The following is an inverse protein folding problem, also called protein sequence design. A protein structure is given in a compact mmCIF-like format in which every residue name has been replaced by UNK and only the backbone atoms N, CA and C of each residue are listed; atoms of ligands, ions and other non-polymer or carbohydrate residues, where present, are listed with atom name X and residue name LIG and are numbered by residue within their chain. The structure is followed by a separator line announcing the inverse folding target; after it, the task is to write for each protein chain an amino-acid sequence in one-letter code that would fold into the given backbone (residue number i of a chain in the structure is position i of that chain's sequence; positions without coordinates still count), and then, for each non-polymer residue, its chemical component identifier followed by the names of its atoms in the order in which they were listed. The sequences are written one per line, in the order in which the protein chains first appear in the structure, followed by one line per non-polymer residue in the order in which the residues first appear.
data_IF_051102187765
#
_entry.id   IF_051102187765
#
_cell.length_a   1.000
_cell.length_b   1.000
_cell.length_c   1.000
_cell.angle_alpha   90.00
_cell.angle_beta   90.00
_cell.angle_gamma   90.00
#
_symmetry.space_group_name_H-M   'P 1'
#
loop_
_entity.id
_entity.type
_entity.pdbx_description
1 polymer ?
#
# COMPACT_ATOMS: atom_id res chain seq x y z
N UNK A 1 -15.34 6.80 14.93
CA UNK A 1 -15.18 7.12 13.78
C UNK A 1 -13.92 7.12 12.91
N UNK A 2 -14.02 6.22 11.69
CA UNK A 2 -12.76 6.12 10.98
C UNK A 2 -13.10 7.46 10.11
N UNK A 3 -11.87 8.32 9.94
CA UNK A 3 -11.43 8.77 8.82
C UNK A 3 -11.03 8.91 7.45
N UNK A 4 -11.36 9.19 6.08
CA UNK A 4 -9.79 8.95 5.31
C UNK A 4 -9.00 8.92 5.31
N UNK A 5 -8.16 7.64 4.56
CA UNK A 5 -7.18 7.26 5.03
C UNK A 5 -6.57 6.22 6.28
N UNK A 6 -7.44 6.33 6.77
CA UNK A 6 -7.41 5.37 8.42
C UNK A 6 -7.38 3.68 7.64
N UNK A 7 -6.64 2.98 8.37
CA UNK A 7 -7.31 1.39 8.27
C UNK A 7 -7.75 0.99 9.36
N UNK A 8 -8.65 -0.24 9.55
CA UNK A 8 -8.86 -0.74 10.77
C UNK A 8 -8.62 -2.70 10.19
N UNK A 9 -7.82 -2.70 11.36
CA UNK A 9 -7.53 -4.27 10.81
C UNK A 9 -8.87 -5.01 11.80
N UNK A 10 -9.72 -5.85 11.19
CA UNK A 10 -10.56 -6.74 11.92
C UNK A 10 -10.13 -7.91 11.99
N UNK A 11 -9.61 -9.07 12.90
CA UNK A 11 -9.65 -10.42 13.30
C UNK A 11 -10.54 -11.29 12.64
N UNK A 12 -10.45 -12.43 12.00
CA UNK A 12 -11.20 -13.14 11.52
C UNK A 12 -12.39 -14.03 12.09
N UNK A 13 -13.65 -14.35 11.97
CA UNK A 13 -14.48 -13.91 12.69
C UNK A 13 -15.06 -13.24 13.95
N UNK A 14 -14.50 -11.86 13.79
CA UNK A 14 -15.06 -10.69 14.33
C UNK A 14 -16.54 -10.25 14.04
N UNK A 15 -17.60 -10.08 14.94
CA UNK A 15 -18.39 -9.53 14.25
C UNK A 15 -18.37 -7.92 13.90
N UNK A 16 -17.91 -7.13 12.79
CA UNK A 16 -18.16 -6.19 12.78
C UNK A 16 -19.69 -5.26 11.65
N UNK A 17 -19.60 -4.03 12.16
CA UNK A 17 -20.66 -3.19 10.94
C UNK A 17 -20.21 -1.51 10.83
N UNK A 18 -20.13 -1.48 9.53
CA UNK A 18 -20.14 0.37 9.58
C UNK A 18 -21.39 1.23 9.90
N UNK A 19 -21.62 2.15 10.13
CA UNK A 19 -22.62 3.13 10.26
C UNK A 19 -22.43 4.55 9.47
N UNK A 20 -22.85 5.14 8.96
CA UNK A 20 -22.59 6.27 8.68
C UNK A 20 -23.76 7.26 7.85
N UNK A 21 -24.09 8.44 8.42
CA UNK A 21 -24.44 9.15 8.64
C UNK A 21 -24.68 9.86 6.58
N UNK A 22 -23.40 10.47 6.34
CA UNK A 22 -22.71 11.61 5.56
C UNK A 22 -22.45 10.14 4.30
N UNK A 23 -22.86 8.99 4.09
CA UNK A 23 -21.56 8.19 3.50
C UNK A 23 -20.14 7.75 3.51
N UNK A 24 -19.79 6.55 3.39
CA UNK A 24 -18.12 6.16 3.70
C UNK A 24 -18.09 5.33 2.15
N UNK A 25 -17.11 5.34 1.63
CA UNK A 25 -15.96 4.81 1.05
C UNK A 25 -14.61 4.48 1.16
N UNK A 26 -15.12 2.58 1.44
CA UNK A 26 -13.39 2.29 1.92
C UNK A 26 -13.49 0.99 0.97
N UNK A 27 -12.12 0.66 1.37
CA UNK A 27 -11.40 -0.61 0.66
C UNK A 27 -11.05 -1.35 1.59
N UNK A 28 -11.98 -2.92 1.40
CA UNK A 28 -11.65 -3.90 2.64
C UNK A 28 -10.89 -5.15 1.33
N UNK A 29 -9.99 -5.22 2.74
CA UNK A 29 -8.80 -6.42 1.65
C UNK A 29 -8.99 -7.33 2.66
N UNK A 30 -9.87 -8.64 2.18
CA UNK A 30 -9.58 -9.76 2.82
C UNK A 30 -8.73 -10.81 2.75
N UNK A 31 -8.31 -11.21 3.94
CA UNK A 31 -6.93 -12.07 4.02
C UNK A 31 -7.31 -13.39 4.95
N UNK A 32 -7.01 -14.71 3.93
CA UNK A 32 -7.76 -15.89 4.38
C UNK A 32 -6.27 -16.25 5.09
N UNK A 33 -7.00 -17.14 6.99
CA UNK A 33 -5.74 -17.13 7.52
C UNK A 33 -4.54 -18.06 7.24
N UNK A 34 -4.62 -18.69 6.26
CA UNK A 34 -3.06 -19.82 6.24
C UNK A 34 -2.23 -19.30 5.52
N UNK A 35 -1.14 -19.44 6.40
CA UNK A 35 0.13 -18.73 6.61
C UNK A 35 0.10 -17.29 6.84
N UNK A 36 -1.03 -16.80 7.36
CA UNK A 36 -0.61 -15.34 7.36
C UNK A 36 0.26 -14.82 8.56
N UNK A 37 1.25 -13.83 8.23
CA UNK A 37 1.67 -13.27 8.69
C UNK A 37 1.52 -11.76 9.04
N UNK A 38 1.18 -11.27 10.24
CA UNK A 38 0.68 -9.73 10.35
C UNK A 38 1.27 -9.11 11.33
N UNK A 39 1.88 -7.62 11.00
CA UNK A 39 3.14 -6.89 11.72
C UNK A 39 1.91 -6.26 12.51
N UNK A 40 2.78 -6.44 14.12
CA UNK A 40 1.80 -6.19 15.15
C UNK A 40 1.65 -4.89 15.51
N UNK A 41 2.45 -3.60 14.43
CA UNK A 41 2.05 -2.40 14.45
C UNK A 41 0.78 -1.93 14.33
N UNK A 42 -0.14 -3.01 13.36
CA UNK A 42 -1.24 -2.53 13.02
C UNK A 42 -2.09 -3.78 14.53
N UNK A 43 -2.52 -2.55 15.35
CA UNK A 43 -3.61 -3.25 16.10
C UNK A 43 -4.98 -3.67 16.52
N UNK A 44 -5.61 -4.74 16.35
CA UNK A 44 -6.72 -4.88 15.88
C UNK A 44 -7.70 -3.87 16.94
N UNK A 45 -9.03 -3.58 15.95
CA UNK A 45 -9.82 -2.60 17.07
C UNK A 45 -9.23 -0.73 16.65
N UNK A 46 -7.88 -0.74 16.11
CA UNK A 46 -7.62 0.14 16.39
C UNK A 46 -7.41 0.99 14.74
N UNK A 47 -7.99 2.04 14.32
CA UNK A 47 -7.92 2.85 13.32
C UNK A 47 -6.91 3.30 13.16
N UNK A 48 -6.15 3.32 12.05
CA UNK A 48 -4.29 3.76 11.79
C UNK A 48 -4.32 4.58 10.86
N UNK A 49 -3.51 5.40 10.94
CA UNK A 49 -3.10 6.28 9.27
C UNK A 49 -1.61 5.34 8.78
N UNK A 50 -2.24 4.66 7.80
CA UNK A 50 -1.15 4.57 7.44
C UNK A 50 0.26 4.62 6.74
N UNK A 51 0.15 5.80 6.16
CA UNK A 51 1.36 6.95 5.82
C UNK A 51 1.93 7.57 7.33
N UNK A 52 1.27 7.23 8.44
CA UNK A 52 2.32 7.23 9.38
C UNK A 52 3.25 5.92 10.63
N UNK A 53 2.74 4.91 9.62
CA UNK A 53 2.94 4.04 10.23
C UNK A 53 5.41 3.92 9.77
N UNK A 54 5.24 4.65 8.49
CA UNK A 54 6.49 4.21 8.29
C UNK A 54 6.66 5.56 7.93
N UNK A 55 8.60 5.81 8.27
CA UNK A 55 9.42 7.49 8.23
C UNK A 55 9.76 7.19 6.95
N UNK A 56 10.21 8.37 6.72
CA UNK A 56 11.39 8.32 5.93
C UNK A 56 12.90 8.04 6.43
N UNK A 57 13.82 7.56 5.56
CA UNK A 57 14.99 7.38 5.69
C UNK A 57 15.87 8.25 5.25
N UNK A 58 17.04 9.33 5.11
CA UNK A 58 17.58 9.83 4.29
C UNK A 58 18.70 9.35 3.11
N UNK A 59 17.97 9.47 2.32
CA UNK A 59 18.53 8.95 0.69
C UNK A 59 18.28 7.43 0.79
N UNK A 60 17.12 7.35 1.39
CA UNK A 60 17.33 5.33 0.72
C UNK A 60 15.56 5.75 0.47
N UNK A 61 14.87 4.08 0.50
CA UNK A 61 13.74 3.82 0.52
C UNK A 61 13.26 3.27 1.51
N UNK A 62 12.45 2.93 2.83
CA UNK A 62 11.97 2.58 3.75
C UNK A 62 11.33 1.52 2.97
N UNK A 63 11.06 0.47 4.15
CA UNK A 63 10.14 -0.98 3.69
C UNK A 63 9.72 -1.04 4.95
N UNK A 64 8.33 -1.22 5.23
CA UNK A 64 7.66 -2.25 6.16
C UNK A 64 7.07 -2.61 5.64
N UNK A 65 6.66 -4.11 5.66
CA UNK A 65 5.52 -5.08 5.47
C UNK A 65 4.18 -5.57 6.70
N UNK A 66 3.26 -5.15 6.49
CA UNK A 66 1.92 -4.99 6.73
C UNK A 66 1.47 -6.32 7.54
N UNK A 67 1.61 -6.95 5.87
CA UNK A 67 0.74 -8.22 5.97
C UNK A 67 1.42 -9.17 5.00
N UNK A 68 1.39 -10.57 5.14
CA UNK A 68 2.22 -11.02 4.00
C UNK A 68 1.63 -13.13 4.52
N UNK A 69 1.55 -13.68 3.28
CA UNK A 69 1.37 -14.97 2.83
C UNK A 69 2.15 -15.73 2.11
N UNK A 70 2.25 -16.75 1.60
CA UNK A 70 2.93 -17.30 0.58
C UNK A 70 2.36 -16.73 -1.29
N UNK A 71 1.16 -16.07 -1.08
CA UNK A 71 0.78 -15.48 -2.10
C UNK A 71 -0.12 -13.97 -2.20
N UNK A 72 0.53 -13.17 -0.82
CA UNK A 72 0.43 -12.16 -1.28
C UNK A 72 1.52 -10.98 -0.05
N UNK A 73 1.55 -10.53 -0.51
CA UNK A 73 2.21 -9.10 -0.01
C UNK A 73 1.27 -7.52 0.30
N UNK A 74 1.62 -7.43 1.89
CA UNK A 74 0.59 -5.73 1.57
C UNK A 74 1.89 -4.71 2.50
N UNK A 75 2.78 -4.37 1.73
CA UNK A 75 3.91 -3.34 1.90
C UNK A 75 3.35 -2.33 2.34
N UNK A 76 4.07 -1.31 3.28
CA UNK A 76 4.25 0.18 3.07
C UNK A 76 5.87 0.26 2.53
N UNK A 77 5.66 1.65 1.79
CA UNK A 77 7.20 1.89 1.44
C UNK A 77 6.89 3.33 1.60
N UNK A 78 8.17 4.45 2.41
CA UNK A 78 8.62 5.75 1.98
C UNK A 78 9.89 5.79 1.35
N UNK A 79 10.11 6.84 0.46
CA UNK A 79 10.59 6.79 -0.70
C UNK A 79 11.68 8.92 -0.14
N UNK A 80 12.62 8.43 0.24
CA UNK A 80 13.31 9.93 0.14
C UNK A 80 12.94 10.87 -1.06
N UNK A 81 13.61 12.12 -1.13
CA UNK A 81 13.56 12.84 -1.87
C UNK A 81 14.98 12.12 -3.13
N UNK A 82 14.61 12.30 -4.56
CA UNK A 82 15.75 11.57 -5.58
C UNK A 82 15.47 9.80 -5.55
N UNK A 83 14.97 9.36 -4.70
CA UNK A 83 15.06 7.57 -4.69
C UNK A 83 13.65 7.47 -5.72
N UNK A 84 13.83 6.20 -5.96
CA UNK A 84 13.05 5.37 -7.17
C UNK A 84 13.19 3.54 -7.09
N UNK A 85 12.52 3.25 -7.58
CA UNK A 85 12.71 1.92 -8.24
C UNK A 85 12.73 2.04 -9.52
N UNK A 86 14.13 1.44 -9.51
CA UNK A 86 14.50 1.42 -11.03
C UNK A 86 13.41 0.23 -12.15
N UNK A 87 13.27 0.16 -13.62
CA UNK A 87 12.64 -0.63 -13.87
C UNK A 87 12.84 -1.88 -13.75
N UNK A 88 11.34 -2.77 -13.49
CA UNK A 88 11.54 -4.16 -13.39
C UNK A 88 10.05 -4.86 -13.33
N UNK A 89 10.16 -6.27 -13.21
CA UNK A 89 9.06 -6.98 -13.24
C UNK A 89 8.71 -8.29 -11.94
N UNK A 90 7.59 -7.84 -11.60
CA UNK A 90 6.61 -8.48 -10.32
C UNK A 90 6.29 -9.44 -10.97
N UNK A 91 6.60 -10.73 -9.96
CA UNK A 91 5.63 -11.91 -10.69
C UNK A 91 4.38 -12.16 -10.27
N UNK A 92 3.60 -11.27 -9.74
CA UNK A 92 2.06 -11.35 -9.47
C UNK A 92 1.50 -9.55 -9.89
N UNK A 93 0.26 -10.03 -9.95
CA UNK A 93 -0.66 -8.68 -10.41
C UNK A 93 -0.44 -7.93 -8.86
N UNK A 94 -0.55 -6.37 -9.26
CA UNK A 94 0.07 -5.40 -8.16
C UNK A 94 -1.05 -4.25 -8.22
N UNK A 95 -1.01 -3.40 -7.01
CA UNK A 95 -2.63 -2.18 -6.78
C UNK A 95 -1.36 -1.54 -5.69
N UNK A 96 -0.86 -0.39 -6.47
CA UNK A 96 -0.25 0.90 -6.12
C UNK A 96 -0.81 1.69 -5.24
N UNK A 97 -1.03 1.77 -3.99
CA UNK A 97 -2.19 3.73 -3.95
C UNK A 97 -1.31 4.57 -3.54
N UNK A 98 -0.64 5.80 -3.75
CA UNK A 98 0.26 6.47 -3.05
C UNK A 98 -0.83 7.44 -2.06
N UNK A 99 -0.29 7.46 -0.77
CA UNK A 99 -0.59 8.32 0.27
C UNK A 99 0.44 9.01 0.56
N UNK A 100 1.02 9.78 0.35
CA UNK A 100 1.33 10.94 0.63
C UNK A 100 2.48 11.26 -0.21
N UNK A 101 2.55 12.60 -1.20
CA UNK A 101 3.18 13.27 -1.89
C UNK A 101 3.09 12.85 -3.24
N UNK A 102 3.56 12.84 -4.35
CA UNK A 102 3.59 12.10 -5.77
C UNK A 102 5.02 11.46 -6.62
N UNK A 103 4.90 10.77 -7.26
CA UNK A 103 5.81 9.87 -8.03
C UNK A 103 4.95 9.64 -9.27
N UNK A 104 6.50 9.90 -10.45
CA UNK A 104 6.10 9.60 -11.73
C UNK A 104 6.02 7.92 -11.51
N UNK A 105 5.10 7.15 -12.24
CA UNK A 105 5.03 5.31 -12.26
C UNK A 105 4.98 5.42 -14.10
N UNK A 106 6.82 4.62 -14.35
CA UNK A 106 6.80 4.47 -15.42
C UNK A 106 6.10 2.80 -15.69
N UNK A 107 5.40 2.47 -16.65
CA UNK A 107 4.84 1.34 -16.96
C UNK A 107 5.10 1.21 -18.54
N UNK A 108 5.15 0.00 -18.61
CA UNK A 108 5.29 -0.23 -20.61
C UNK A 108 5.60 0.41 -21.21
N UNK A 109 6.67 1.61 -21.08
CA UNK A 109 7.23 2.59 -21.79
C UNK A 109 6.46 3.72 -21.57
N UNK A 110 5.63 4.08 -20.96
CA UNK A 110 5.05 5.14 -20.71
C UNK A 110 4.48 5.77 -19.00
N UNK A 111 4.92 7.08 -18.83
CA UNK A 111 5.05 8.06 -17.22
C UNK A 111 3.29 7.96 -17.07
N UNK A 112 3.15 7.81 -15.85
CA UNK A 112 1.85 8.31 -15.65
C UNK A 112 2.29 8.89 -14.00
N UNK A 113 1.80 10.42 -14.32
CA UNK A 113 2.09 11.05 -12.57
C UNK A 113 0.72 10.44 -11.73
N UNK A 114 1.38 10.14 -10.17
CA UNK A 114 0.46 9.68 -9.37
C UNK A 114 0.63 10.50 -8.04
N UNK A 115 -0.64 11.01 -7.23
CA UNK A 115 -0.91 11.85 -6.23
C UNK A 115 -0.86 11.16 -5.34
N UNK A 116 -1.25 11.52 -3.95
CA UNK A 116 -2.09 11.22 -2.56
C UNK A 116 -3.53 10.95 -3.28
N UNK A 117 -3.62 9.40 -2.79
CA UNK A 117 -5.22 9.44 -2.83
C UNK A 117 -5.36 8.26 -4.55
N UNK A 118 -4.45 8.40 -4.76
CA UNK A 118 -4.34 7.74 -6.24
C UNK A 118 -3.87 6.27 -6.62
N UNK A 119 -4.53 5.12 -6.81
CA UNK A 119 -4.47 3.67 -6.77
C UNK A 119 -3.79 3.91 -8.77
N UNK A 120 -2.66 2.97 -8.90
CA UNK A 120 -2.02 2.24 -10.00
C UNK A 120 -2.13 1.06 -10.26
N UNK A 121 -2.52 -0.22 -10.99
CA UNK A 121 -2.28 -1.12 -10.94
C UNK A 121 -1.43 -1.73 -12.22
N UNK A 122 -0.46 -2.72 -11.61
CA UNK A 122 0.45 -3.25 -12.29
C UNK A 122 -0.19 -4.62 -12.80
N UNK A 123 0.08 -5.45 -13.74
CA UNK A 123 -0.28 -6.65 -14.23
C UNK A 123 0.93 -7.24 -13.93
N UNK A 124 0.62 -8.57 -13.83
CA UNK A 124 1.90 -9.66 -13.56
C UNK A 124 3.27 -9.52 -14.75
N UNK A 125 3.92 -9.41 -14.31
CA UNK A 125 5.08 -8.90 -15.10
C UNK A 125 5.45 -8.17 -15.93
N UNK A 126 4.13 -6.96 -16.24
CA UNK A 126 4.68 -5.72 -16.40
C UNK A 126 5.86 -5.10 -16.28
N UNK A 127 6.76 -4.53 -17.03
CA UNK A 127 7.77 -3.50 -16.98
C UNK A 127 7.42 -2.43 -16.39
N UNK A 128 7.66 -1.94 -15.14
CA UNK A 128 7.45 -1.05 -14.13
C UNK A 128 8.40 0.08 -13.18
N UNK A 129 8.92 0.70 -12.91
CA UNK A 129 9.45 1.68 -12.34
C UNK A 129 8.92 2.87 -11.27
N UNK A 130 9.28 3.45 -10.19
CA UNK A 130 8.65 4.67 -9.71
C UNK A 130 9.56 5.41 -9.12
N UNK A 131 9.36 6.54 -9.62
CA UNK A 131 10.59 7.90 -9.20
C UNK A 131 9.64 8.77 -8.34
N UNK A 132 10.36 8.98 -7.18
CA UNK A 132 9.98 9.67 -6.52
C UNK A 132 9.57 11.12 -6.83
N UNK A 133 9.07 12.61 -7.02
CA UNK A 133 9.11 13.56 -6.72
C UNK A 133 9.03 14.18 -5.50
N UNK A 134 9.94 14.47 -5.20
CA UNK A 134 10.26 14.94 -3.59
C UNK A 134 9.86 13.72 -2.85
N UNK A 135 9.60 14.34 -1.40
CA UNK A 135 8.87 12.85 -0.48
C UNK A 135 7.86 12.16 -0.89
N UNK A 136 7.75 10.91 -1.15
CA UNK A 136 6.61 9.77 -1.55
C UNK A 136 6.34 8.53 -0.27
N UNK A 137 5.19 8.50 -0.40
CA UNK A 137 4.79 7.28 0.49
C UNK A 137 4.03 6.58 -0.36
N UNK A 138 3.86 5.06 -0.41
CA UNK A 138 2.57 4.29 -0.92
C UNK A 138 2.68 3.01 -0.19
N UNK A 139 1.33 2.26 -0.28
CA UNK A 139 1.08 0.93 -0.17
C UNK A 139 1.21 0.61 -1.27
N UNK A 140 1.73 -0.78 -1.36
CA UNK A 140 1.92 -2.26 -2.47
C UNK A 140 0.94 -2.76 -1.69
N UNK A 141 0.00 -3.61 -2.41
CA UNK A 141 -0.85 -4.90 -2.56
C UNK A 141 -0.31 -6.11 -3.38
N UNK A 142 0.39 -6.49 -3.10
CA UNK A 142 0.97 -7.53 -4.25
C UNK A 142 0.29 -9.14 -3.95
N UNK A 143 -0.09 -9.74 -5.10
CA UNK A 143 -0.96 -11.04 -5.65
C UNK A 143 -0.07 -11.58 -6.44
N UNK A 144 0.51 -13.05 -5.40
CA UNK A 144 1.27 -14.03 -6.73
C UNK A 144 0.20 -15.21 -6.62
N UNK A 145 0.30 -15.29 -8.27
CA UNK A 145 -0.49 -16.43 -8.96
C UNK A 145 0.30 -17.95 -9.27
#
# INVERSE_FOLDING_TARGET
PMHPGQLLWVPPGTLCGTCTDNGLIYTEIIIKKENLTMNSILKAGAATELKDLISYEEGSIANLDLAHTDNMKFVLMAFDEGTGLTPHRAPGNAILTALEGKAIIGYEGQDYELTAGQSFRFDKNGLHSVTAQGKFKMSLLLVLE
#
